data_IF_680865415612
#
_entry.id   IF_680865415612
#
_cell.length_a   1.000
_cell.length_b   1.000
_cell.length_c   1.000
_cell.angle_alpha   90.00
_cell.angle_beta   90.00
_cell.angle_gamma   90.00
#
_symmetry.space_group_name_H-M   'P 1'
#
loop_
_entity.id
_entity.type
_entity.pdbx_description
1 polymer ?
#
# COMPACT_ATOMS: atom_id res chain seq x y z
N UNK A 1 7.52 -14.58 7.53
CA UNK A 1 8.83 -14.71 7.42
C UNK A 1 9.49 -15.26 5.87
N UNK A 2 10.67 -14.68 5.47
CA UNK A 2 11.29 -15.04 4.37
C UNK A 2 12.26 -15.65 4.68
N UNK A 3 12.37 -17.39 4.05
CA UNK A 3 13.63 -17.83 4.46
C UNK A 3 14.80 -17.63 3.08
N UNK A 4 16.04 -16.85 3.99
CA UNK A 4 16.80 -16.06 3.45
C UNK A 4 17.74 -16.83 2.02
N UNK A 5 17.73 -18.71 2.19
CA UNK A 5 18.39 -19.63 1.49
C UNK A 5 17.40 -19.96 0.00
N UNK A 6 16.04 -19.75 0.14
CA UNK A 6 15.24 -19.52 -0.97
C UNK A 6 15.39 -18.11 -1.75
N UNK A 7 15.58 -18.44 -3.23
CA UNK A 7 15.02 -17.74 -4.32
C UNK A 7 13.59 -17.08 -4.04
N UNK A 8 13.48 -15.55 -4.86
CA UNK A 8 12.15 -15.16 -4.69
C UNK A 8 11.13 -16.10 -5.06
N UNK A 9 11.38 -16.56 -6.30
CA UNK A 9 10.72 -17.66 -7.12
C UNK A 9 10.41 -18.98 -6.40
N UNK A 10 11.58 -19.56 -5.56
CA UNK A 10 11.39 -20.84 -4.68
C UNK A 10 10.43 -19.95 -3.51
N UNK A 11 10.45 -19.23 -2.93
CA UNK A 11 9.89 -18.88 -1.59
C UNK A 11 8.16 -19.06 -2.16
N UNK A 12 7.85 -18.14 -3.14
CA UNK A 12 6.38 -18.36 -3.38
C UNK A 12 6.45 -19.53 -3.80
N UNK A 13 6.85 -20.18 -4.62
CA UNK A 13 6.32 -21.64 -4.43
C UNK A 13 6.35 -22.65 -3.21
N UNK A 14 7.10 -22.21 -2.62
CA UNK A 14 6.80 -22.91 -0.97
C UNK A 14 5.71 -22.52 -0.47
N UNK A 15 5.27 -21.24 -0.43
CA UNK A 15 3.80 -20.68 -0.18
C UNK A 15 2.65 -21.36 -0.92
N UNK A 16 2.90 -21.08 -2.38
CA UNK A 16 1.63 -21.49 -2.92
C UNK A 16 1.53 -23.13 -2.70
N UNK A 17 2.26 -23.89 -2.49
CA UNK A 17 2.57 -25.35 -2.44
C UNK A 17 1.84 -25.46 -0.82
N UNK A 18 1.75 -24.74 0.31
CA UNK A 18 1.57 -24.37 1.37
C UNK A 18 -0.16 -24.08 1.06
N UNK A 19 -0.39 -23.43 0.71
CA UNK A 19 -1.91 -23.09 0.31
C UNK A 19 -2.64 -24.24 -0.72
N UNK A 20 -1.95 -25.60 -1.20
CA UNK A 20 -2.65 -26.39 -1.32
C UNK A 20 -2.96 -25.97 -3.09
N UNK A 21 -2.42 -24.94 -3.48
CA UNK A 21 -2.59 -24.04 -4.82
C UNK A 21 -2.00 -25.64 -6.14
N UNK A 22 -2.98 -25.71 -7.20
CA UNK A 22 -2.86 -26.34 -8.29
C UNK A 22 -1.38 -26.17 -8.98
N UNK A 23 -0.61 -27.37 -9.29
CA UNK A 23 0.42 -26.90 -9.72
C UNK A 23 0.68 -25.76 -11.47
N UNK A 24 -0.10 -26.16 -12.05
CA UNK A 24 -0.39 -25.26 -13.14
C UNK A 24 -0.71 -23.38 -12.72
N UNK A 25 -1.48 -23.65 -11.77
CA UNK A 25 -2.36 -22.02 -11.30
C UNK A 25 -1.51 -21.68 -10.71
N UNK A 26 -0.45 -21.99 -9.69
CA UNK A 26 0.85 -21.96 -8.97
C UNK A 26 1.58 -20.93 -9.64
N UNK A 27 2.20 -21.85 -10.53
CA UNK A 27 2.93 -21.40 -11.79
C UNK A 27 2.64 -20.07 -12.21
N UNK A 28 1.28 -19.91 -12.91
CA UNK A 28 1.15 -18.72 -13.62
C UNK A 28 0.92 -17.40 -12.37
N UNK A 29 0.24 -17.70 -11.32
CA UNK A 29 0.12 -17.01 -9.78
C UNK A 29 1.62 -16.57 -9.86
N UNK A 30 2.64 -17.23 -9.86
CA UNK A 30 3.82 -16.95 -9.38
C UNK A 30 4.47 -16.00 -10.49
N UNK A 31 4.58 -16.00 -11.72
CA UNK A 31 5.01 -15.34 -12.82
C UNK A 31 4.23 -13.87 -12.79
N UNK A 32 2.52 -13.90 -12.73
CA UNK A 32 2.25 -12.58 -12.81
C UNK A 32 2.97 -11.82 -11.40
N UNK A 33 2.84 -12.90 -9.86
CA UNK A 33 3.58 -11.37 -9.07
C UNK A 33 4.43 -10.98 -9.31
N UNK A 34 5.19 -12.21 -9.72
CA UNK A 34 6.97 -11.34 -9.73
C UNK A 34 7.14 -10.41 -10.71
N UNK A 35 6.20 -10.37 -11.98
CA UNK A 35 5.89 -9.47 -12.68
C UNK A 35 5.45 -7.89 -11.92
N UNK A 36 4.23 -8.25 -11.12
CA UNK A 36 3.74 -7.10 -10.65
C UNK A 36 4.53 -6.42 -9.06
N UNK A 37 5.55 -7.16 -9.00
CA UNK A 37 6.57 -6.50 -8.06
C UNK A 37 7.78 -6.13 -8.18
N UNK A 38 7.93 -6.52 -10.09
CA UNK A 38 8.86 -5.97 -10.19
C UNK A 38 10.50 -6.52 -9.85
N UNK A 39 10.17 -7.78 -9.65
CA UNK A 39 11.21 -9.01 -9.70
C UNK A 39 11.39 -10.40 -10.43
N UNK A 40 10.95 -9.99 -11.51
CA UNK A 40 11.68 -11.16 -12.87
C UNK A 40 13.27 -11.09 -12.97
N UNK A 41 13.69 -10.41 -12.99
CA UNK A 41 15.23 -10.46 -13.59
C UNK A 41 16.10 -10.37 -11.89
N UNK A 42 15.30 -10.94 -11.26
CA UNK A 42 16.04 -11.47 -9.93
C UNK A 42 15.66 -12.65 -9.48
N UNK A 43 14.59 -13.25 -9.81
CA UNK A 43 13.43 -14.43 -9.17
C UNK A 43 14.89 -15.34 -8.63
N UNK A 44 15.59 -15.64 -9.23
CA UNK A 44 16.58 -16.85 -9.02
C UNK A 44 17.42 -16.61 -8.13
N UNK A 45 17.97 -15.65 -7.33
CA UNK A 45 18.50 -14.90 -6.52
C UNK A 45 17.87 -15.48 -5.29
N UNK A 46 18.62 -15.80 -4.25
CA UNK A 46 18.28 -16.12 -2.79
C UNK A 46 17.70 -14.71 -2.05
N UNK A 47 16.30 -14.83 -1.27
CA UNK A 47 16.07 -13.42 -0.44
C UNK A 47 17.20 -12.65 -0.01
N UNK A 48 18.26 -13.80 0.86
CA UNK A 48 18.92 -13.15 1.39
C UNK A 48 19.74 -11.83 0.95
N UNK A 49 20.12 -12.19 -0.43
CA UNK A 49 20.89 -11.23 -1.15
C UNK A 49 19.89 -9.65 -1.88
N UNK A 50 18.79 -10.14 -1.63
CA UNK A 50 17.91 -9.08 -2.17
C UNK A 50 18.01 -7.60 -0.87
N UNK A 51 17.96 -6.50 -1.70
CA UNK A 51 17.48 -5.00 -0.94
C UNK A 51 16.58 -5.65 -0.35
N UNK A 52 16.50 -4.25 1.02
CA UNK A 52 15.11 -3.98 2.10
C UNK A 52 13.86 -3.55 0.96
N UNK A 53 14.06 -3.16 0.33
CA UNK A 53 12.97 -2.72 -0.68
C UNK A 53 12.32 -3.85 -1.52
N UNK A 54 13.51 -4.80 -1.66
CA UNK A 54 12.95 -5.94 -2.60
C UNK A 54 12.55 -7.23 -1.60
N UNK A 55 13.02 -7.15 -0.73
CA UNK A 55 12.71 -7.69 0.50
C UNK A 55 11.20 -7.80 0.94
N UNK A 56 10.39 -6.19 0.86
CA UNK A 56 9.22 -6.10 1.28
C UNK A 56 8.55 -6.55 -0.07
N UNK A 57 8.99 -6.29 -1.06
CA UNK A 57 8.36 -6.75 -2.67
C UNK A 57 7.70 -8.28 -2.83
N UNK A 58 8.61 -8.90 -2.40
CA UNK A 58 8.63 -10.51 -2.45
C UNK A 58 7.98 -10.97 -1.28
N UNK A 59 7.39 -10.39 -0.01
CA UNK A 59 7.11 -10.30 1.29
C UNK A 59 5.28 -10.06 1.02
N UNK A 60 5.03 -9.11 0.32
CA UNK A 60 4.14 -8.24 0.01
C UNK A 60 3.62 -9.16 -1.21
N UNK A 61 4.20 -9.85 -2.02
CA UNK A 61 4.10 -11.51 -3.24
C UNK A 61 3.87 -12.66 -3.03
N UNK A 62 4.30 -12.74 -1.82
CA UNK A 62 4.00 -13.79 -0.64
C UNK A 62 2.66 -13.51 0.05
N UNK A 63 1.75 -12.43 0.14
CA UNK A 63 1.34 -12.84 0.69
C UNK A 63 0.07 -12.71 0.03
N UNK A 64 0.02 -12.75 -1.42
CA UNK A 64 -0.76 -12.51 -2.24
C UNK A 64 -1.17 -13.36 -2.92
N UNK A 65 -0.16 -14.93 -2.88
CA UNK A 65 -0.41 -16.11 -3.35
C UNK A 65 -1.39 -16.95 -3.20
N UNK A 66 -2.26 -16.97 -2.54
CA UNK A 66 -3.17 -17.56 -2.46
C UNK A 66 -4.78 -16.42 -2.47
N UNK A 67 -4.44 -15.48 -3.12
CA UNK A 67 -5.85 -14.34 -3.01
C UNK A 67 -6.54 -14.19 -2.24
N UNK A 68 -5.92 -13.78 -0.91
CA UNK A 68 -6.64 -13.11 -0.14
C UNK A 68 -7.54 -11.67 -0.01
N UNK A 69 -8.92 -11.84 0.50
CA UNK A 69 -9.97 -11.02 0.84
C UNK A 69 -9.20 -9.64 1.98
N UNK A 70 -8.52 -10.58 2.91
CA UNK A 70 -8.14 -9.14 3.84
C UNK A 70 -6.63 -9.51 3.92
N UNK A 71 -5.94 -8.19 3.87
CA UNK A 71 -4.57 -8.14 3.51
C UNK A 71 -4.02 -7.24 4.74
N UNK A 72 -3.12 -8.02 5.90
CA UNK A 72 -2.62 -7.28 6.95
C UNK A 72 -1.31 -6.91 6.71
N UNK A 73 -1.35 -5.73 6.96
CA UNK A 73 0.54 -5.29 6.60
C UNK A 73 1.07 -4.59 7.79
N UNK A 74 2.13 -4.75 7.96
CA UNK A 74 2.97 -4.15 9.12
C UNK A 74 4.08 -3.64 8.99
N UNK A 75 3.78 -2.21 8.59
CA UNK A 75 5.26 -0.52 7.98
C UNK A 75 5.61 -1.58 6.44
N UNK A 76 5.15 -1.81 5.18
CA UNK A 76 4.77 -2.06 4.56
C UNK A 76 6.16 -1.39 3.62
N UNK A 77 6.23 0.33 4.08
CA UNK A 77 7.18 1.27 3.01
C UNK A 77 7.94 1.22 3.69
N UNK A 78 8.29 0.91 5.18
CA UNK A 78 9.50 2.03 6.02
C UNK A 78 10.74 1.30 5.55
N UNK A 79 11.40 1.91 5.29
CA UNK A 79 13.26 1.72 5.01
C UNK A 79 13.68 1.82 3.66
N UNK A 80 12.37 2.31 2.66
CA UNK A 80 12.42 2.25 1.14
C UNK A 80 12.79 3.63 0.54
N UNK A 81 13.30 3.43 -0.18
CA UNK A 81 13.36 4.72 -0.74
C UNK A 81 11.98 5.31 -1.34
N UNK A 82 12.00 7.01 -1.56
CA UNK A 82 10.97 7.61 -2.22
C UNK A 82 10.31 6.41 -3.25
N UNK A 83 10.51 6.27 -4.73
CA UNK A 83 10.05 5.52 -5.22
C UNK A 83 9.73 3.81 -5.40
N UNK A 84 10.42 3.41 -4.70
CA UNK A 84 9.98 1.95 -3.97
C UNK A 84 8.62 2.37 -3.16
N UNK A 85 8.50 3.23 -1.83
CA UNK A 85 7.62 3.62 -0.89
C UNK A 85 6.43 3.76 -2.19
N UNK A 86 6.67 5.04 -3.02
CA UNK A 86 5.23 5.02 -4.02
C UNK A 86 4.80 3.68 -4.78
N UNK A 87 5.92 2.75 -5.30
CA UNK A 87 4.95 1.73 -6.06
C UNK A 87 4.22 0.92 -5.21
N UNK A 88 4.62 0.76 -4.20
CA UNK A 88 4.16 -0.39 -2.58
C UNK A 88 2.33 0.66 -2.78
N UNK A 89 2.86 1.67 -2.14
CA UNK A 89 1.40 2.93 -1.97
C UNK A 89 0.56 2.41 -3.40
N UNK A 90 0.88 2.86 -4.49
CA UNK A 90 0.08 2.20 -5.88
C UNK A 90 -0.56 1.16 -6.37
N UNK A 91 0.35 -0.14 -5.40
CA UNK A 91 0.21 -1.19 -5.58
C UNK A 91 -1.24 -1.33 -4.33
N UNK A 92 -0.91 -1.17 -3.33
CA UNK A 92 -2.19 -1.20 -1.92
C UNK A 92 -2.92 -0.47 -2.61
N UNK A 93 -3.18 0.45 -2.79
CA UNK A 93 -4.32 1.54 -3.48
C UNK A 93 -5.47 0.77 -4.57
N UNK A 94 -4.80 0.01 -5.81
CA UNK A 94 -5.15 -0.86 -6.73
C UNK A 94 -5.48 -2.32 -6.12
N UNK A 95 -5.09 -2.81 -5.32
CA UNK A 95 -5.73 -4.03 -4.61
C UNK A 95 -7.22 -3.50 -3.51
N UNK A 96 -7.05 -2.43 -2.99
CA UNK A 96 -8.26 -1.58 -2.05
C UNK A 96 -9.63 -2.17 -3.12
N UNK A 97 -9.15 -0.69 -4.11
CA UNK A 97 -10.07 -0.80 -5.97
C UNK A 97 -10.28 -1.81 -6.13
N UNK A 98 -9.74 -3.14 -5.69
CA UNK A 98 -10.04 -4.83 -6.79
C UNK A 98 -10.90 -5.27 -5.70
N UNK A 99 -11.53 -4.58 -4.25
CA UNK A 99 -12.08 -5.11 -3.54
C UNK A 99 -11.91 -5.76 -2.32
N UNK A 100 -10.27 -5.53 -1.92
CA UNK A 100 -9.48 -6.00 -1.04
C UNK A 100 -9.63 -5.06 -0.20
N UNK A 101 -9.75 -5.96 1.20
CA UNK A 101 -9.37 -5.61 2.58
C UNK A 101 -8.54 -4.90 2.80
N UNK A 102 -7.47 -3.78 3.10
CA UNK A 102 -6.42 -3.79 3.58
C UNK A 102 -6.56 -2.98 5.10
N UNK A 103 -5.81 -3.88 5.88
CA UNK A 103 -5.13 -3.15 7.32
C UNK A 103 -3.95 -2.82 7.48
N UNK A 104 -3.56 -1.64 7.40
CA UNK A 104 -2.61 -1.11 8.16
C UNK A 104 -2.01 -0.44 8.44
N UNK A 105 -0.63 -1.19 9.02
CA UNK A 105 -0.12 -0.41 10.33
C UNK A 105 1.25 0.52 9.53
N UNK A 106 1.24 1.57 10.53
CA UNK A 106 2.39 2.12 10.49
C UNK A 106 2.74 3.39 11.10
N UNK A 107 3.84 3.97 10.97
CA UNK A 107 4.58 4.75 11.91
C UNK A 107 4.44 6.35 10.66
N UNK A 108 4.17 5.99 9.75
CA UNK A 108 4.34 6.78 8.53
C UNK A 108 3.00 7.47 8.06
N UNK A 109 2.58 8.81 9.27
CA UNK A 109 1.38 8.95 9.00
C UNK A 109 1.18 10.00 7.43
N UNK A 110 1.93 9.74 6.73
CA UNK A 110 1.70 10.91 5.38
C UNK A 110 1.40 9.50 4.52
N UNK A 111 1.69 8.31 5.33
CA UNK A 111 1.42 7.26 3.98
C UNK A 111 -0.51 6.74 4.48
N UNK A 112 -0.35 6.67 5.89
CA UNK A 112 -1.22 6.65 6.19
C UNK A 112 -2.87 7.51 5.74
N UNK A 113 -2.58 8.79 5.64
CA UNK A 113 -3.51 9.67 5.06
C UNK A 113 -3.18 9.32 3.74
N UNK A 114 -2.68 9.21 2.41
CA UNK A 114 -3.03 9.03 1.17
C UNK A 114 -3.24 7.75 0.91
N UNK A 115 -3.19 6.46 1.74
CA UNK A 115 -3.86 5.16 1.28
C UNK A 115 -5.23 4.90 2.04
N UNK A 116 -5.51 5.40 3.30
CA UNK A 116 -6.49 4.54 4.25
C UNK A 116 -7.66 5.45 4.17
N UNK A 117 -9.15 4.92 3.93
CA UNK A 117 -9.92 5.43 4.55
C UNK A 117 -10.18 5.65 5.77
N UNK A 118 -9.93 4.73 6.73
CA UNK A 118 -10.21 5.27 7.76
C UNK A 118 -9.22 5.15 8.62
N UNK A 119 -8.84 5.86 9.73
CA UNK A 119 -7.69 5.46 10.74
C UNK A 119 -8.05 5.50 12.34
N UNK A 120 -7.65 4.34 12.76
CA UNK A 120 -7.48 4.55 14.32
C UNK A 120 -6.61 4.32 14.84
N UNK A 121 -6.18 5.91 15.90
CA UNK A 121 -4.48 6.04 16.35
C UNK A 121 -4.94 5.48 18.02
N UNK A 122 -3.82 4.39 17.82
CA UNK A 122 -3.50 4.01 19.78
C UNK A 122 -2.26 4.21 20.47
N UNK A 123 -2.45 4.59 21.61
CA UNK A 123 -1.58 5.43 22.29
C UNK A 123 -1.93 4.88 23.38
N UNK A 124 -0.69 4.23 23.93
CA UNK A 124 -0.45 3.11 25.25
C UNK A 124 -1.37 2.21 25.59
N UNK A 125 -1.46 1.60 24.62
CA UNK A 125 -2.56 -0.05 24.22
C UNK A 125 -3.89 0.50 24.42
N UNK A 126 -4.61 2.27 24.40
CA UNK A 126 -5.74 2.42 23.73
C UNK A 126 -6.14 2.64 22.53
N UNK A 127 -7.08 2.66 21.96
CA UNK A 127 -7.44 3.41 20.87
C UNK A 127 -7.78 4.83 21.52
N UNK A 128 -7.29 6.07 20.70
CA UNK A 128 -7.41 7.59 21.44
C UNK A 128 -8.29 8.36 20.25
N UNK A 129 -8.56 7.88 18.96
CA UNK A 129 -8.95 8.61 18.08
C UNK A 129 -9.36 7.25 17.25
N UNK A 130 -10.54 7.73 16.27
CA UNK A 130 -11.16 6.81 15.06
C UNK A 130 -11.95 7.46 14.27
N UNK A 131 -11.45 7.46 13.04
CA UNK A 131 -13.27 8.39 12.51
C UNK A 131 -12.02 8.10 10.85
N UNK A 132 -12.83 8.89 9.72
CA UNK A 132 -11.62 8.87 8.09
C UNK A 132 -10.70 10.06 8.56
N UNK A 133 -10.24 9.93 7.65
CA UNK A 133 -8.71 10.87 7.39
C UNK A 133 -9.65 12.76 7.80
N UNK A 134 -10.73 12.53 6.66
CA UNK A 134 -11.19 13.68 6.40
C UNK A 134 -11.73 14.67 8.04
N UNK A 135 -12.75 13.73 8.31
CA UNK A 135 -13.44 13.61 10.15
C UNK A 135 -12.12 14.30 10.83
N UNK A 136 -11.04 13.43 10.91
CA UNK A 136 -9.47 13.55 12.02
C UNK A 136 -9.24 14.86 11.44
N UNK A 137 -8.74 15.22 10.22
CA UNK A 137 -7.52 16.16 9.92
C UNK A 137 -8.37 17.53 9.90
N UNK A 138 -10.30 17.57 9.97
CA UNK A 138 -10.45 18.84 9.41
C UNK A 138 -10.35 19.67 10.72
N UNK A 139 -9.94 21.29 10.12
CA UNK A 139 -10.24 22.16 11.05
C UNK A 139 -11.28 22.92 11.22
N UNK A 140 -12.26 22.63 11.97
CA UNK A 140 -13.79 22.96 12.38
C UNK A 140 -13.80 24.63 12.20
N UNK A 141 -12.44 25.31 11.85
CA UNK A 141 -13.03 27.02 12.09
C UNK A 141 -11.84 27.37 11.27
N UNK A 142 -11.66 26.67 10.09
CA UNK A 142 -11.20 27.07 8.87
C UNK A 142 -11.27 26.68 7.69
N UNK A 143 -10.92 27.81 6.50
CA UNK A 143 -11.39 27.59 4.92
C UNK A 143 -10.09 27.58 4.33
N UNK A 144 -9.86 26.74 3.75
CA UNK A 144 -7.91 26.83 2.48
C UNK A 144 -8.96 27.44 1.26
N UNK A 145 -8.50 28.42 0.52
CA UNK A 145 -8.35 29.36 -0.85
C UNK A 145 -7.38 28.96 -1.45
N UNK A 146 -7.79 28.20 -2.89
CA UNK A 146 -6.24 27.74 -3.57
C UNK A 146 -6.84 28.53 -4.54
N UNK A 147 -5.71 29.55 -5.24
CA UNK A 147 -5.87 30.50 -6.38
C UNK A 147 -4.68 30.41 -7.46
N UNK A 148 -4.44 30.97 -8.37
CA UNK A 148 -3.51 31.09 -9.03
C UNK A 148 -2.61 32.24 -8.16
N UNK A 149 -1.17 32.57 -8.83
CA UNK A 149 -0.75 33.57 -7.86
C UNK A 149 -1.19 34.84 -7.86
N UNK A 150 -1.55 35.58 -6.94
CA UNK A 150 -2.21 36.68 -7.11
C UNK A 150 -1.69 37.75 -6.74
N UNK A 151 -1.89 39.29 -7.55
CA UNK A 151 -1.06 40.28 -7.15
C UNK A 151 -0.81 40.79 -6.04
N UNK A 152 -0.36 41.22 -5.27
CA UNK A 152 -0.49 42.05 -3.47
C UNK A 152 -1.48 42.83 -3.35
N UNK A 153 -2.07 43.43 -4.38
CA UNK A 153 -3.32 44.43 -3.94
C UNK A 153 -4.72 43.21 -4.46
N UNK A 154 -4.73 42.58 -4.82
CA UNK A 154 -5.83 41.38 -4.66
C UNK A 154 -5.90 40.78 -3.18
N UNK A 155 -4.65 40.59 -3.39
CA UNK A 155 -4.70 39.92 -1.59
C UNK A 155 -5.15 40.80 -0.51
N UNK A 156 -4.73 42.44 -0.92
CA UNK A 156 -5.36 43.07 0.45
C UNK A 156 -6.42 43.74 0.12
N UNK A 157 -7.36 43.47 -1.02
CA UNK A 157 -8.50 43.17 -1.18
C UNK A 157 -9.47 42.16 -0.45
N UNK A 158 -8.90 41.26 -0.83
CA UNK A 158 -9.51 40.12 -0.09
C UNK A 158 -9.49 40.28 1.79
N UNK A 159 -8.35 40.79 1.97
CA UNK A 159 -7.68 40.87 3.56
C UNK A 159 -9.29 41.77 3.91
N UNK A 160 -9.19 43.00 3.10
CA UNK A 160 -10.48 44.01 3.53
C UNK A 160 -11.66 43.80 3.53
N UNK A 161 -12.00 42.74 2.46
CA UNK A 161 -13.24 41.84 2.47
C UNK A 161 -13.66 41.23 4.02
N UNK A 162 -13.10 40.36 4.23
CA UNK A 162 -12.75 39.03 4.92
C UNK A 162 -13.17 40.12 6.69
N UNK A 163 -12.30 41.14 6.39
CA UNK A 163 -12.11 41.58 7.87
C UNK A 163 -13.48 42.77 8.40
N UNK A 164 -13.75 43.15 7.22
CA UNK A 164 -15.12 43.89 6.95
C UNK A 164 -16.37 42.87 7.58
N UNK A 165 -16.51 41.15 7.09
CA UNK A 165 -17.38 40.49 7.82
C UNK A 165 -17.38 39.74 9.25
N UNK A 166 -15.92 40.57 9.95
CA UNK A 166 -15.69 39.85 11.06
C UNK A 166 -14.33 38.65 11.05
N UNK A 167 -14.07 38.12 9.79
CA UNK A 167 -12.93 36.78 9.85
C UNK A 167 -11.81 37.53 9.11
N UNK A 168 -10.93 37.49 10.37
CA UNK A 168 -9.30 37.91 9.87
C UNK A 168 -8.56 36.95 8.99
N UNK A 169 -7.80 37.42 7.83
CA UNK A 169 -7.09 36.46 6.94
C UNK A 169 -5.87 36.17 7.92
N UNK A 170 -5.73 34.99 8.38
CA UNK A 170 -4.76 34.62 9.29
C UNK A 170 -3.58 33.98 8.56
N UNK A 171 -3.59 33.29 7.51
CA UNK A 171 -2.30 33.53 6.14
C UNK A 171 -2.29 33.38 4.89
N UNK A 172 -1.61 33.72 4.29
CA UNK A 172 -1.46 34.08 2.50
C UNK A 172 -0.16 33.45 2.63
N UNK A 173 -0.05 32.23 1.81
CA UNK A 173 1.42 31.76 1.37
C UNK A 173 1.65 31.42 0.28
N UNK A 174 2.41 30.84 -0.31
CA UNK A 174 2.87 30.62 -1.92
C UNK A 174 2.84 28.86 -1.24
N UNK A 175 2.08 27.93 -1.90
CA UNK A 175 2.23 26.28 -1.90
C UNK A 175 3.75 26.32 -2.11
N UNK A 176 4.31 25.25 -1.59
CA UNK A 176 5.32 24.58 -1.83
C UNK A 176 5.44 22.82 -1.88
N UNK A 177 5.97 22.65 -2.72
CA UNK A 177 5.89 21.14 -3.34
C UNK A 177 6.91 20.61 -2.24
N UNK A 178 6.52 19.71 -1.52
CA UNK A 178 7.49 18.24 -0.92
C UNK A 178 8.61 18.07 -1.74
N UNK A 179 9.77 18.36 -0.83
CA UNK A 179 10.80 17.45 -1.58
C UNK A 179 10.69 16.09 -2.27
N UNK A 180 10.16 15.57 -1.69
CA UNK A 180 9.50 14.17 -2.30
C UNK A 180 8.65 14.11 -3.29
N UNK A 181 7.89 14.79 -3.43
CA UNK A 181 7.35 15.26 -4.44
C UNK A 181 8.11 16.13 -5.81
N UNK A 182 9.20 16.58 -5.61
CA UNK A 182 9.73 17.24 -6.56
C UNK A 182 10.80 15.98 -6.94
N UNK A 183 11.37 15.20 -5.63
CA UNK A 183 12.47 14.20 -6.50
C UNK A 183 11.26 12.91 -7.12
N UNK A 184 10.46 12.94 -6.85
CA UNK A 184 9.42 11.66 -7.77
C UNK A 184 9.31 12.57 -9.16
N UNK A 185 8.61 13.66 -9.15
CA UNK A 185 8.89 14.42 -10.91
C UNK A 185 10.33 14.04 -11.93
N UNK A 186 11.69 14.30 -10.89
CA UNK A 186 12.46 13.68 -11.81
C UNK A 186 12.70 13.15 -11.90
N UNK A 187 12.93 11.94 -11.30
CA UNK A 187 12.64 10.68 -11.40
C UNK A 187 11.42 10.29 -12.39
N UNK A 188 10.57 10.50 -12.85
CA UNK A 188 9.29 10.36 -13.60
C UNK A 188 10.33 10.83 -15.14
N UNK A 189 10.56 12.04 -14.99
CA UNK A 189 11.18 12.54 -15.96
C UNK A 189 12.68 12.02 -16.49
N UNK A 190 13.41 11.68 -15.73
CA UNK A 190 14.73 10.94 -16.14
C UNK A 190 14.29 9.38 -17.14
N UNK A 191 13.12 8.82 -16.12
CA UNK A 191 12.45 7.64 -16.82
C UNK A 191 12.02 7.64 -17.99
N UNK A 192 11.01 8.23 -18.67
CA UNK A 192 10.52 8.98 -19.96
C UNK A 192 11.84 9.66 -20.58
N UNK A 193 12.90 9.80 -20.21
CA UNK A 193 14.21 10.18 -21.45
C UNK A 193 15.04 8.43 -21.58
N UNK A 194 14.40 7.68 -20.75
CA UNK A 194 15.17 6.54 -20.96
C UNK A 194 15.94 5.99 -20.13
N UNK A 195 16.32 6.72 -19.10
CA UNK A 195 17.06 6.48 -17.59
C UNK A 195 17.43 5.04 -17.49
N UNK A 196 18.28 4.27 -17.43
CA UNK A 196 17.78 2.59 -17.01
C UNK A 196 18.90 3.15 -15.41
N UNK A 197 18.21 2.73 -14.39
CA UNK A 197 18.70 2.54 -13.12
C UNK A 197 18.85 0.67 -12.86
N UNK A 198 20.08 0.74 -12.52
CA UNK A 198 20.48 -1.18 -11.79
C UNK A 198 19.36 -1.46 -10.79
N UNK A 199 18.52 -2.65 -10.64
CA UNK A 199 17.66 -2.70 -9.45
C UNK A 199 16.74 -3.75 -9.94
N UNK A 200 15.59 -3.53 -8.90
CA UNK A 200 14.45 -3.81 -8.99
C UNK A 200 13.86 -2.47 -9.93
N UNK A 201 13.18 -3.46 -11.25
CA UNK A 201 12.15 -2.66 -12.38
C UNK A 201 11.22 -1.93 -11.53
N UNK A 202 10.15 -0.88 -12.49
CA UNK A 202 8.92 -0.65 -11.96
C UNK A 202 7.95 -1.93 -12.30
N UNK A 203 7.54 -2.25 -10.70
CA UNK A 203 6.40 -3.37 -10.78
C UNK A 203 5.36 -3.17 -12.26
N UNK A 204 5.29 -4.38 -12.44
CA UNK A 204 4.05 -4.45 -13.97
C UNK A 204 2.49 -4.27 -13.18
N UNK A 205 1.92 -4.51 -14.13
CA UNK A 205 0.16 -4.24 -14.16
C UNK A 205 -0.02 -5.29 -12.89
N UNK A 206 -1.29 -4.93 -11.86
CA UNK A 206 -1.84 -5.72 -10.73
C UNK A 206 -2.36 -7.20 -11.51
N UNK A 207 -1.80 -8.36 -10.83
CA UNK A 207 -1.90 -9.76 -11.22
C UNK A 207 -3.63 -9.87 -11.40
N UNK A 208 -3.79 -10.10 -12.76
CA UNK A 208 -5.00 -10.79 -13.08
C UNK A 208 -6.12 -11.75 -12.25
N UNK A 209 -5.08 -12.55 -11.52
CA UNK A 209 -6.46 -13.39 -10.81
C UNK A 209 -6.48 -12.65 -9.00
N UNK A 210 -6.02 -11.56 -8.64
CA UNK A 210 -6.15 -10.76 -7.66
C UNK A 210 -7.27 -9.47 -7.93
N UNK A 211 -8.83 -10.08 -8.82
CA UNK A 211 -9.72 -9.77 -9.06
C UNK A 211 -10.77 -9.55 -7.96
N UNK A 212 -11.96 -8.97 -8.52
CA UNK A 212 -12.91 -8.76 -7.18
C UNK A 212 -13.88 -10.39 -6.52
N UNK A 213 -14.63 -10.04 -5.51
CA UNK A 213 -15.17 -11.49 -5.00
C UNK A 213 -16.47 -11.96 -5.85
N UNK A 214 -16.90 -11.15 -6.42
CA UNK A 214 -18.03 -11.39 -7.41
C UNK A 214 -17.99 -12.07 -9.10
N UNK A 215 -16.29 -12.63 -9.31
CA UNK A 215 -16.01 -12.97 -10.29
C UNK A 215 -15.34 -14.65 -10.02
N UNK A 216 -15.60 -15.06 -9.05
CA UNK A 216 -14.71 -16.56 -8.82
C UNK A 216 -15.19 -17.27 -9.88
N UNK A 217 -14.61 -18.17 -10.35
CA UNK A 217 -15.02 -19.01 -11.36
C UNK A 217 -15.30 -20.73 -10.45
N UNK A 218 -16.56 -20.83 -10.37
CA UNK A 218 -17.61 -22.14 -9.77
C UNK A 218 -16.66 -22.55 -8.82
N UNK A 219 -16.79 -22.21 -7.20
CA UNK A 219 -16.44 -23.31 -6.43
C UNK A 219 -18.08 -24.15 -6.00
N UNK A 220 -17.81 -25.40 -7.25
CA UNK A 220 -18.43 -26.05 -6.69
C UNK A 220 -17.31 -27.49 -6.49
N UNK A 221 -17.38 -28.13 -5.34
CA UNK A 221 -16.80 -29.32 -4.51
C UNK A 221 -15.51 -29.14 -4.13
N UNK A 222 -15.88 -28.48 -3.19
CA UNK A 222 -15.40 -29.53 -1.45
C UNK A 222 -16.14 -29.42 -0.18
N UNK A 223 -16.37 -30.90 -0.18
CA UNK A 223 -17.22 -31.31 0.76
C UNK A 223 -16.10 -30.57 2.18
N UNK A 224 -17.41 -29.57 2.98
CA UNK A 224 -16.40 -29.33 4.51
C UNK A 224 -16.26 -31.13 5.33
N UNK A 225 -14.80 -31.01 5.26
CA UNK A 225 -14.25 -31.82 6.36
C UNK A 225 -14.79 -31.88 7.63
N UNK A 226 -15.62 -32.45 8.29
CA UNK A 226 -16.20 -32.15 9.88
C UNK A 226 -14.93 -31.73 10.48
N UNK A 227 -14.93 -30.13 11.48
CA UNK A 227 -14.19 -30.24 12.26
C UNK A 227 -14.36 -30.84 13.25
N UNK A 228 -13.57 -31.73 14.11
CA UNK A 228 -13.63 -32.17 15.14
C UNK A 228 -13.66 -31.90 16.69
N UNK A 229 -15.31 -31.43 16.64
CA UNK A 229 -15.79 -30.51 17.88
C UNK A 229 -14.59 -31.21 19.47
N UNK A 230 -14.24 -32.22 19.41
CA UNK A 230 -13.44 -32.70 20.71
C UNK A 230 -11.86 -32.10 20.82
N UNK A 231 -11.77 -31.85 19.79
CA UNK A 231 -10.36 -31.16 19.39
C UNK A 231 -10.41 -29.68 20.37
N UNK A 232 -11.18 -28.92 20.04
CA UNK A 232 -11.72 -27.30 20.48
C UNK A 232 -12.25 -27.67 22.01
N UNK A 233 -12.84 -28.63 22.18
CA UNK A 233 -12.46 -28.71 23.71
C UNK A 233 -11.87 -28.89 24.55
N UNK A 234 -10.18 -29.87 24.05
CA UNK A 234 -9.42 -29.79 25.02
C UNK A 234 -8.69 -28.99 25.13
N UNK A 235 -9.00 -27.79 23.80
CA UNK A 235 -8.09 -26.79 24.30
C UNK A 235 -8.26 -25.21 24.95
N UNK A 236 -9.13 -25.39 25.31
CA UNK A 236 -10.44 -24.59 26.14
C UNK A 236 -10.03 -24.89 27.78
N UNK A 237 -9.76 -26.15 28.01
CA UNK A 237 -10.03 -26.52 29.90
C UNK A 237 -8.18 -26.57 30.40
N UNK A 238 -7.15 -25.68 29.99
CA UNK A 238 -6.46 -25.18 30.88
C UNK A 238 -6.13 -23.78 31.26
#
# INVERSE_FOLDING_TARGET
YLYRFLSGRETLEYYGRLFSLEPRARRERIDMLLEMVGLEAVQDRPVGEYSKGMQRRIGLAQALINDPQLLILDEPTSGMDPVGARQIKDLIATLATRGKTVLLCSHLLADVEDLCDRVAIMYGGKVRAEGSCDELLAREHATLLEAPELPEAVVGEIRELLKRHGMPLTKVERPRRSLETLFLEIVDQARAEGVQTSGARSGGAVAEFLTRPDESPDASSDAEAPVDAGLLDSLTKR
#
